data_IF_284253525058
#
_entry.id   IF_284253525058
#
_cell.length_a   1.000
_cell.length_b   1.000
_cell.length_c   1.000
_cell.angle_alpha   90.00
_cell.angle_beta   90.00
_cell.angle_gamma   90.00
#
_symmetry.space_group_name_H-M   'P 1'
#
loop_
_entity.id
_entity.type
_entity.pdbx_description
1 polymer ?
#
# COMPACT_ATOMS: atom_id res chain seq x y z
N UNK A 1 -17.63 -13.53 2.23
CA UNK A 1 -17.09 -12.62 3.32
C UNK A 1 -16.04 -13.73 4.25
N UNK A 2 -14.49 -13.81 3.60
CA UNK A 2 -13.42 -14.21 4.31
C UNK A 2 -13.72 -13.54 5.71
N UNK A 3 -13.65 -14.60 6.63
CA UNK A 3 -13.65 -14.27 7.69
C UNK A 3 -12.34 -14.87 8.30
N UNK A 4 -11.40 -13.92 8.49
CA UNK A 4 -10.10 -14.20 8.94
C UNK A 4 -10.40 -14.88 10.12
N UNK A 5 -9.70 -16.45 10.17
CA UNK A 5 -10.11 -17.17 11.71
C UNK A 5 -9.02 -16.43 12.83
N UNK A 6 -10.36 -16.23 13.15
CA UNK A 6 -9.78 -15.51 14.91
C UNK A 6 -9.17 -16.28 15.30
N UNK A 7 -7.52 -16.03 15.56
CA UNK A 7 -7.19 -17.06 16.42
C UNK A 7 -7.42 -17.71 17.66
N UNK A 8 -8.14 -18.79 17.57
CA UNK A 8 -8.44 -19.50 18.85
C UNK A 8 -8.28 -19.03 20.13
N UNK A 9 -8.94 -18.42 21.02
CA UNK A 9 -8.70 -18.19 22.16
C UNK A 9 -8.87 -16.39 22.19
N UNK A 10 -8.58 -16.14 21.59
CA UNK A 10 -8.72 -14.49 21.26
C UNK A 10 -10.26 -13.97 21.61
N UNK A 11 -10.06 -12.98 22.64
CA UNK A 11 -11.75 -12.48 22.75
C UNK A 11 -11.85 -11.19 21.57
N UNK A 12 -13.39 -11.25 21.39
CA UNK A 12 -14.10 -10.76 19.90
C UNK A 12 -13.24 -9.17 20.04
N UNK A 13 -13.05 -8.40 21.04
CA UNK A 13 -12.87 -7.28 21.25
C UNK A 13 -11.42 -6.79 21.87
N UNK A 14 -10.68 -6.41 21.64
CA UNK A 14 -9.19 -6.05 22.20
C UNK A 14 -9.54 -5.86 23.82
N UNK A 15 -8.53 -6.75 24.33
CA UNK A 15 -9.12 -6.56 25.65
C UNK A 15 -8.01 -5.31 26.80
N UNK A 16 -8.69 -5.03 27.87
CA UNK A 16 -7.76 -3.86 28.01
C UNK A 16 -6.55 -4.20 29.03
N UNK A 17 -5.82 -3.38 28.95
CA UNK A 17 -4.33 -3.74 29.93
C UNK A 17 -4.52 -4.26 30.76
N UNK A 18 -3.77 -5.33 31.29
CA UNK A 18 -3.60 -6.51 32.65
C UNK A 18 -5.11 -6.80 32.46
N UNK A 19 -5.98 -7.02 31.59
CA UNK A 19 -7.10 -8.04 31.39
C UNK A 19 -6.65 -9.74 32.04
N UNK A 20 -6.95 -10.23 32.22
CA UNK A 20 -6.77 -11.52 32.77
C UNK A 20 -6.85 -12.65 31.77
N UNK A 21 -6.12 -13.47 31.28
CA UNK A 21 -5.76 -14.24 29.97
C UNK A 21 -5.54 -15.73 30.80
N UNK A 22 -6.24 -16.94 29.93
CA UNK A 22 -5.68 -18.21 30.48
C UNK A 22 -4.86 -19.30 29.77
N UNK A 23 -4.32 -18.42 28.67
CA UNK A 23 -3.35 -19.27 27.78
C UNK A 23 -1.80 -17.93 27.57
N UNK A 24 -1.07 -18.34 28.69
CA UNK A 24 0.29 -17.70 28.26
C UNK A 24 1.36 -17.99 26.65
N UNK A 25 1.33 -16.77 26.24
CA UNK A 25 2.04 -16.50 24.88
C UNK A 25 1.02 -16.19 23.77
N UNK A 26 -0.23 -16.50 23.86
CA UNK A 26 -1.54 -15.98 23.12
C UNK A 26 -1.41 -14.67 22.87
N UNK A 27 -1.06 -14.37 21.13
CA UNK A 27 -0.79 -13.06 20.48
C UNK A 27 -2.42 -12.78 19.53
N UNK A 28 -3.01 -11.62 19.84
CA UNK A 28 -4.35 -11.15 19.22
C UNK A 28 -3.75 -10.09 18.58
N UNK A 29 -4.02 -9.85 17.11
CA UNK A 29 -4.21 -8.79 16.37
C UNK A 29 -5.64 -8.26 16.59
N UNK A 30 -5.80 -6.87 16.70
CA UNK A 30 -6.81 -6.02 16.15
C UNK A 30 -6.93 -4.94 15.89
N UNK A 31 -8.02 -4.55 15.29
CA UNK A 31 -8.24 -3.51 13.83
C UNK A 31 -7.45 -3.74 12.89
N UNK A 32 -7.96 -2.79 11.78
CA UNK A 32 -6.48 -2.92 10.51
C UNK A 32 -7.22 -1.44 9.91
N UNK A 33 -5.79 -1.07 9.72
CA UNK A 33 -5.68 0.08 9.03
C UNK A 33 -5.26 0.18 7.46
N UNK A 34 -5.70 0.31 6.29
CA UNK A 34 -5.04 0.29 5.16
C UNK A 34 -4.19 1.26 4.55
N UNK A 35 -3.55 1.08 4.16
CA UNK A 35 -2.42 3.07 3.84
C UNK A 35 -3.34 2.94 2.52
N UNK A 36 -3.30 4.60 2.16
CA UNK A 36 -4.06 5.08 0.72
C UNK A 36 -3.56 4.04 -0.66
N UNK A 37 -4.26 3.46 -1.57
CA UNK A 37 -3.82 3.16 -2.61
C UNK A 37 -3.96 1.55 -2.46
N UNK A 38 -4.62 1.08 -1.19
CA UNK A 38 -4.95 -0.10 -0.61
C UNK A 38 -4.04 -1.54 -0.83
N UNK A 39 -2.77 -1.68 -0.93
CA UNK A 39 -1.92 -2.47 -1.44
C UNK A 39 -1.15 -3.10 -0.06
N UNK A 40 -1.32 -2.39 0.85
CA UNK A 40 -0.93 -2.84 2.53
C UNK A 40 -1.87 -2.09 3.75
N UNK A 41 -2.17 -3.48 4.68
CA UNK A 41 -2.98 -3.26 5.70
C UNK A 41 -2.56 -3.54 7.06
N UNK A 42 -2.37 -2.82 7.72
CA UNK A 42 -1.86 -3.48 9.23
C UNK A 42 -2.58 -3.40 10.53
N UNK A 43 -2.52 -4.54 11.19
CA UNK A 43 -2.82 -4.49 12.58
C UNK A 43 -2.50 -3.45 13.24
N UNK A 44 -3.66 -2.69 14.65
CA UNK A 44 -3.44 -1.56 14.74
C UNK A 44 -3.05 -1.82 16.17
N UNK A 45 -3.33 -2.86 17.01
CA UNK A 45 -3.48 -3.70 17.84
C UNK A 45 -3.12 -4.46 18.25
N UNK A 46 -2.58 -4.84 19.45
CA UNK A 46 -1.79 -6.24 19.72
C UNK A 46 -1.85 -6.25 20.67
N UNK A 47 -2.73 -8.01 21.38
CA UNK A 47 -2.34 -8.32 22.62
C UNK A 47 -1.71 -9.17 22.54
N UNK A 48 -0.55 -9.22 23.66
CA UNK A 48 -0.34 -10.49 23.99
C UNK A 48 -0.22 -11.45 25.67
N UNK A 49 -0.88 -11.87 25.98
CA UNK A 49 -0.76 -12.59 27.35
C UNK A 49 0.17 -13.30 28.25
N UNK A 50 1.06 -12.54 29.17
CA UNK A 50 1.98 -12.94 29.63
C UNK A 50 1.63 -12.91 31.35
N UNK A 51 2.22 -14.15 31.66
CA UNK A 51 1.75 -13.77 33.53
C UNK A 51 0.31 -13.89 33.44
N UNK A 52 -0.97 -14.84 32.66
CA UNK A 52 -1.74 -14.47 32.84
C UNK A 52 -2.92 -13.33 32.89
N UNK A 53 -1.83 -12.16 32.07
CA UNK A 53 -2.46 -11.17 32.35
C UNK A 53 -2.62 -10.50 30.79
N UNK A 54 -3.04 -9.68 29.57
CA UNK A 54 -2.65 -8.89 28.45
C UNK A 54 -1.88 -8.02 29.00
N UNK A 55 -0.76 -7.75 27.79
CA UNK A 55 -0.03 -6.54 27.64
C UNK A 55 -0.45 -6.49 26.13
N UNK A 56 -1.23 -5.34 26.46
CA UNK A 56 -1.87 -4.48 25.08
C UNK A 56 -0.91 -3.34 24.78
N UNK A 57 -0.63 -3.53 23.70
CA UNK A 57 0.29 -2.53 22.68
C UNK A 57 -0.41 -1.63 21.36
N UNK A 58 -0.16 -0.27 21.13
CA UNK A 58 -1.14 0.54 19.57
C UNK A 58 0.38 0.67 18.71
N UNK A 59 -0.04 0.45 17.67
CA UNK A 59 0.96 0.57 16.81
C UNK A 59 0.36 1.56 16.11
N UNK A 60 0.91 2.65 15.84
CA UNK A 60 0.64 3.83 14.75
C UNK A 60 1.30 3.30 13.49
N UNK A 61 0.32 3.69 12.32
CA UNK A 61 0.44 2.73 11.48
C UNK A 61 1.12 4.46 10.15
N UNK A 62 2.19 4.26 9.77
CA UNK A 62 2.98 5.26 9.10
C UNK A 62 3.16 4.52 7.40
N UNK A 63 2.09 5.26 6.97
CA UNK A 63 2.30 4.61 5.07
C UNK A 63 2.96 5.45 4.87
N UNK A 64 3.81 4.93 3.49
CA UNK A 64 4.25 5.82 2.64
C UNK A 64 3.68 5.94 1.77
N UNK A 65 3.33 7.31 1.38
CA UNK A 65 2.64 8.01 0.22
C UNK A 65 3.48 8.74 -0.74
N UNK A 66 3.08 8.38 -2.05
CA UNK A 66 2.76 9.52 -3.16
C UNK A 66 3.12 11.27 -2.74
N UNK A 67 4.22 11.54 -2.76
CA UNK A 67 3.65 13.06 -2.82
C UNK A 67 2.52 13.49 -3.95
N UNK A 68 1.75 14.44 -3.84
CA UNK A 68 0.54 15.40 -4.62
C UNK A 68 1.19 15.37 -5.92
N UNK A 69 2.30 15.94 -6.09
CA UNK A 69 3.25 16.33 -7.43
C UNK A 69 4.33 15.54 -7.74
N UNK A 70 4.74 15.12 -8.73
CA UNK A 70 6.04 13.99 -9.09
C UNK A 70 7.02 14.96 -8.76
N UNK A 71 8.06 14.40 -7.86
CA UNK A 71 9.11 14.92 -7.38
C UNK A 71 10.28 15.24 -8.86
N UNK A 72 10.93 15.93 -8.41
CA UNK A 72 12.15 16.08 -9.11
C UNK A 72 13.34 14.83 -9.04
N UNK A 73 14.24 14.92 -10.13
CA UNK A 73 15.39 13.87 -9.94
C UNK A 73 16.07 14.08 -8.88
N UNK A 74 16.28 13.00 -8.05
CA UNK A 74 17.00 13.19 -6.72
C UNK A 74 16.65 13.73 -5.50
N UNK A 75 15.11 14.56 -6.23
CA UNK A 75 14.71 14.69 -4.31
C UNK A 75 14.80 13.40 -3.20
N UNK A 76 14.68 14.28 -2.30
CA UNK A 76 14.91 13.17 -1.25
C UNK A 76 13.87 12.75 -1.30
N UNK A 77 14.28 11.16 -0.41
CA UNK A 77 12.56 10.54 -0.27
C UNK A 77 12.85 9.68 1.27
N UNK A 78 12.18 9.40 2.02
CA UNK A 78 12.34 8.52 3.75
C UNK A 78 12.38 7.09 3.44
N UNK A 79 13.28 6.31 4.36
CA UNK A 79 13.47 5.36 4.59
C UNK A 79 12.42 4.21 4.32
N UNK A 80 11.10 4.58 4.47
CA UNK A 80 9.61 3.96 4.35
C UNK A 80 9.45 4.04 3.14
N UNK A 81 10.08 5.02 1.93
CA UNK A 81 9.34 5.05 1.03
C UNK A 81 10.59 4.29 -0.06
N UNK A 82 11.52 3.52 0.71
CA UNK A 82 12.27 2.75 -0.25
C UNK A 82 11.74 1.66 -1.04
N UNK A 83 11.97 1.55 -2.07
CA UNK A 83 10.70 1.15 -3.34
C UNK A 83 9.39 1.45 -3.31
N UNK A 84 8.90 2.76 -3.13
CA UNK A 84 7.87 3.15 -3.28
C UNK A 84 7.72 3.72 -4.91
N UNK A 85 6.59 3.25 -5.80
CA UNK A 85 6.40 3.45 -6.75
C UNK A 85 5.56 4.00 -7.00
N UNK A 86 5.56 5.74 -7.41
CA UNK A 86 4.26 6.61 -7.87
C UNK A 86 4.16 6.79 -8.92
N UNK A 87 2.98 6.53 -9.45
CA UNK A 87 2.60 7.22 -11.39
C UNK A 87 1.79 8.40 -11.49
N UNK A 88 2.12 9.20 -12.18
CA UNK A 88 1.65 10.62 -12.75
C UNK A 88 1.61 10.90 -14.03
N UNK A 89 0.44 11.22 -14.33
CA UNK A 89 0.50 12.39 -15.80
C UNK A 89 -0.21 10.98 -16.27
N UNK A 90 -1.82 10.76 -15.95
CA UNK A 90 -2.12 9.78 -17.11
C UNK A 90 -2.71 10.42 -18.24
N UNK A 91 -2.42 9.50 -19.23
CA UNK A 91 -3.01 9.57 -20.12
C UNK A 91 -3.71 8.91 -20.90
N UNK A 92 -4.79 8.82 -21.67
CA UNK A 92 -5.64 7.39 -21.91
C UNK A 92 -5.92 7.42 -23.94
N UNK A 93 -5.37 6.69 -24.48
CA UNK A 93 -5.31 6.18 -25.49
C UNK A 93 -6.52 6.42 -26.18
N UNK A 94 -7.39 7.34 -26.65
CA UNK A 94 -8.87 7.60 -27.47
C UNK A 94 -9.16 6.09 -28.08
N UNK A 95 -8.17 5.13 -29.14
CA UNK A 95 -8.33 4.47 -29.99
C UNK A 95 -8.72 2.78 -28.80
N UNK A 96 -7.83 2.89 -27.78
CA UNK A 96 -7.65 1.13 -27.13
C UNK A 96 -8.44 1.31 -26.04
N UNK A 97 -9.12 2.20 -25.67
CA UNK A 97 -9.72 2.74 -24.32
C UNK A 97 -8.38 2.55 -22.97
N UNK A 98 -7.28 2.52 -23.28
CA UNK A 98 -6.35 1.96 -22.10
C UNK A 98 -5.40 3.06 -21.79
N UNK A 99 -5.31 3.30 -20.36
CA UNK A 99 -4.62 4.93 -19.96
C UNK A 99 -3.57 4.14 -19.08
N UNK A 100 -2.16 5.00 -19.28
CA UNK A 100 -1.38 4.79 -18.82
C UNK A 100 -0.54 5.78 -18.61
N UNK A 101 0.46 5.73 -17.61
CA UNK A 101 1.13 7.09 -16.56
C UNK A 101 2.35 7.51 -17.48
N UNK A 102 2.08 8.43 -17.54
CA UNK A 102 3.44 9.22 -18.53
C UNK A 102 5.06 9.45 -17.46
N UNK A 103 4.76 8.99 -16.29
CA UNK A 103 5.63 9.52 -15.31
C UNK A 103 5.47 8.68 -14.13
N UNK A 104 6.72 7.76 -13.71
CA UNK A 104 7.01 6.91 -12.73
C UNK A 104 7.92 7.75 -11.89
N UNK A 105 7.95 7.82 -10.27
CA UNK A 105 8.71 8.01 -9.44
C UNK A 105 8.75 6.86 -8.70
N UNK A 106 10.71 6.36 -8.46
CA UNK A 106 10.46 5.53 -7.28
C UNK A 106 11.79 5.97 -6.60
N UNK A 107 11.61 5.95 -5.14
CA UNK A 107 12.35 6.13 -4.40
C UNK A 107 13.48 4.88 -4.15
N UNK A 108 14.67 5.21 -4.52
CA UNK A 108 15.47 3.97 -4.27
C UNK A 108 16.72 3.89 -2.58
N UNK A 109 17.53 2.65 -2.38
CA UNK A 109 18.27 2.77 -0.77
C UNK A 109 18.74 3.62 -0.62
N UNK A 110 19.21 4.73 -1.63
CA UNK A 110 20.05 6.13 -1.54
C UNK A 110 19.08 7.44 -0.94
N UNK A 111 18.08 6.81 -0.68
CA UNK A 111 16.72 8.18 -0.13
C UNK A 111 16.46 9.02 -1.07
N UNK A 112 16.64 8.79 -2.01
CA UNK A 112 16.35 9.66 -3.12
C UNK A 112 15.41 9.52 -4.34
N UNK A 113 14.61 10.10 -5.22
CA UNK A 113 13.88 10.09 -6.15
C UNK A 113 14.56 10.06 -7.96
N UNK A 114 14.01 8.49 -8.27
CA UNK A 114 14.55 8.54 -9.95
C UNK A 114 13.60 8.74 -10.25
N UNK A 115 13.14 9.36 -11.48
CA UNK A 115 12.09 10.03 -12.61
C UNK A 115 12.44 9.02 -13.95
N UNK A 116 10.89 8.42 -14.04
CA UNK A 116 11.29 7.53 -15.30
C UNK A 116 10.15 8.17 -15.97
N UNK A 117 10.21 8.52 -17.72
CA UNK A 117 9.30 9.22 -18.25
C UNK A 117 9.46 8.27 -19.37
N UNK A 118 7.96 7.92 -19.67
CA UNK A 118 7.15 6.96 -20.53
C UNK A 118 6.88 7.74 -21.70
N UNK A 119 7.10 7.62 -22.53
CA UNK A 119 6.98 8.17 -24.26
C UNK A 119 5.72 6.85 -24.29
N UNK A 120 5.02 7.84 -24.62
CA UNK A 120 3.15 6.90 -25.22
C UNK A 120 3.29 7.32 -26.74
N UNK A 121 3.23 5.88 -27.09
CA UNK A 121 2.92 5.69 -28.54
C UNK A 121 1.46 5.30 -28.86
N UNK A 122 0.36 6.15 -28.50
CA UNK A 122 -0.75 5.67 -29.02
C UNK A 122 -1.12 4.93 -30.22
N UNK A 123 -1.50 3.99 -30.49
CA UNK A 123 -2.00 3.54 -32.03
C UNK A 123 -2.49 4.22 -32.68
N UNK A 124 -2.04 4.72 -33.60
CA UNK A 124 -3.15 5.54 -34.51
C UNK A 124 -4.51 4.55 -35.37
N UNK A 125 -5.67 4.62 -35.32
CA UNK A 125 -6.55 4.20 -36.35
C UNK A 125 -6.02 4.54 -38.14
N UNK A 126 -5.42 2.55 -38.02
CA UNK A 126 -5.09 2.56 -39.54
C UNK A 126 -6.16 2.64 -40.27
N UNK A 127 -6.58 3.24 -40.93
CA UNK A 127 -8.21 3.21 -41.52
C UNK A 127 -7.90 2.08 -42.97
N UNK A 128 -8.67 0.87 -42.77
CA UNK A 128 -8.06 -0.02 -43.78
C UNK A 128 -9.39 0.16 -44.51
N UNK A 129 -9.39 1.24 -45.61
CA UNK A 129 -10.29 1.29 -46.60
C UNK A 129 -9.66 2.03 -48.37
N UNK A 130 -8.58 1.48 -48.70
CA UNK A 130 -7.92 1.52 -49.30
C UNK A 130 -8.55 0.02 -50.49
N UNK A 131 -9.48 0.55 -51.22
CA UNK A 131 -10.14 -1.00 -51.99
C UNK A 131 -9.48 -0.94 -52.93
N UNK A 132 -9.07 -2.01 -53.87
CA UNK A 132 -8.86 -1.91 -55.40
C UNK A 132 -9.64 -1.52 -56.32
N UNK A 133 -9.33 -0.44 -57.00
CA UNK A 133 -9.78 0.47 -57.72
C UNK A 133 -10.40 -0.51 -59.48
#
# INVERSE_FOLDING_TARGET
PDVDPLEEGCPDTPPEFYEPCDEDGLECAYGEECCPGGTECYNTTFANCMNGEFLVAYQAIECAICPDTPPDFSDPCTDKEVGLVCEYGEVCCETTGECVNTTQAICTDENSFVIIEVDIDCPENDDPLEGPV
#
